data_IF_251313605712
#
_entry.id   IF_251313605712
#
_cell.length_a   1.000
_cell.length_b   1.000
_cell.length_c   1.000
_cell.angle_alpha   90.00
_cell.angle_beta   90.00
_cell.angle_gamma   90.00
#
_symmetry.space_group_name_H-M   'P 1'
#
loop_
_entity.id
_entity.type
_entity.pdbx_description
1 polymer ?
#
# COMPACT_ATOMS: atom_id res chain seq x y z
N UNK A 1 -11.03 -12.58 -0.23
CA UNK A 1 -12.46 -12.88 -0.41
C UNK A 1 -12.73 -13.74 -1.40
N UNK A 2 -13.21 -15.21 -0.91
CA UNK A 2 -13.93 -15.69 -2.62
C UNK A 2 -14.09 -14.88 -4.01
N UNK A 3 -13.05 -15.34 -4.87
CA UNK A 3 -13.44 -14.94 -6.27
C UNK A 3 -15.01 -14.75 -6.32
N UNK A 4 -15.63 -15.90 -6.06
CA UNK A 4 -17.03 -16.92 -6.54
C UNK A 4 -17.92 -15.11 -5.99
N UNK A 5 -17.36 -14.97 -4.73
CA UNK A 5 -18.50 -13.86 -4.42
C UNK A 5 -19.04 -12.23 -5.48
N UNK A 6 -19.81 -12.62 -5.54
CA UNK A 6 -20.62 -11.23 -6.69
C UNK A 6 -20.06 -10.37 -5.57
N UNK A 7 -19.52 -9.00 -6.20
CA UNK A 7 -18.97 -7.83 -5.61
C UNK A 7 -19.78 -7.32 -4.89
N UNK A 8 -21.25 -7.50 -4.68
CA UNK A 8 -22.18 -6.88 -4.02
C UNK A 8 -22.11 -7.14 -2.35
N UNK A 9 -22.04 -8.66 -2.67
CA UNK A 9 -22.30 -9.22 -1.74
C UNK A 9 -20.51 -9.43 -0.89
N UNK A 10 -19.54 -9.03 -1.57
CA UNK A 10 -18.36 -8.58 -0.93
C UNK A 10 -18.30 -7.18 -0.04
N UNK A 11 -18.89 -5.82 -0.87
CA UNK A 11 -19.13 -4.93 -0.14
C UNK A 11 -19.87 -4.94 0.94
N UNK A 12 -21.21 -5.46 1.11
CA UNK A 12 -22.08 -5.62 2.31
C UNK A 12 -21.23 -6.13 3.13
N UNK A 13 -20.08 -6.75 2.94
CA UNK A 13 -19.46 -7.12 4.30
C UNK A 13 -18.16 -6.47 4.91
N UNK A 14 -17.70 -5.37 4.20
CA UNK A 14 -16.57 -4.85 4.86
C UNK A 14 -17.31 -4.06 6.65
N UNK A 15 -18.11 -3.20 6.02
CA UNK A 15 -19.06 -2.18 6.96
C UNK A 15 -18.95 -2.91 8.41
N UNK A 16 -20.03 -3.89 8.49
CA UNK A 16 -19.98 -4.88 9.47
C UNK A 16 -18.69 -5.24 9.85
N UNK A 17 -17.64 -5.63 9.52
CA UNK A 17 -16.43 -5.86 9.72
C UNK A 17 -15.72 -4.83 10.74
N UNK A 18 -16.25 -3.49 10.54
CA UNK A 18 -15.47 -2.26 10.65
C UNK A 18 -14.73 -1.72 9.85
N UNK A 19 -14.86 -2.16 8.51
CA UNK A 19 -13.97 -1.27 7.33
C UNK A 19 -15.06 0.02 6.86
N UNK A 20 -14.21 1.19 6.77
CA UNK A 20 -14.72 2.43 6.42
C UNK A 20 -14.22 2.67 4.94
N UNK A 21 -12.59 1.85 4.29
CA UNK A 21 -12.63 2.18 2.74
C UNK A 21 -12.66 0.66 1.99
N UNK A 22 -12.48 0.97 0.77
CA UNK A 22 -11.86 -0.03 0.07
C UNK A 22 -10.66 0.53 -0.89
N UNK A 23 -10.00 -0.52 -1.46
CA UNK A 23 -9.11 -0.20 -2.36
C UNK A 23 -8.98 -1.29 -3.40
N UNK A 24 -8.74 -0.83 -4.52
CA UNK A 24 -8.91 -1.40 -5.92
C UNK A 24 -7.82 -1.63 -6.47
N UNK A 25 -7.90 -2.82 -7.34
CA UNK A 25 -7.29 -2.58 -9.03
C UNK A 25 -8.39 -2.11 -10.44
N UNK A 26 -7.52 -1.49 -10.92
CA UNK A 26 -8.38 -0.94 -12.00
C UNK A 26 -9.38 -2.41 -12.98
N UNK A 27 -8.51 -3.37 -12.89
CA UNK A 27 -9.95 -4.78 -13.27
C UNK A 27 -10.71 -4.74 -12.30
N UNK A 28 -10.39 -4.68 -11.16
CA UNK A 28 -11.62 -4.90 -10.16
C UNK A 28 -12.82 -3.88 -10.04
N UNK A 29 -12.45 -3.19 -11.14
CA UNK A 29 -13.30 -1.84 -10.87
C UNK A 29 -14.38 -1.72 -12.39
N UNK A 30 -13.23 -2.65 -13.04
CA UNK A 30 -13.87 -2.52 -14.74
C UNK A 30 -13.17 -3.75 -15.53
N UNK A 31 -13.89 -4.83 -15.25
CA UNK A 31 -13.09 -5.93 -15.52
C UNK A 31 -13.29 -5.67 -17.42
N UNK A 32 -11.86 -6.35 -17.64
CA UNK A 32 -11.93 -6.50 -19.27
C UNK A 32 -11.61 -4.71 -19.77
N UNK A 33 -10.90 -3.75 -19.15
CA UNK A 33 -10.60 -2.26 -19.30
C UNK A 33 -10.06 -2.30 -20.63
N UNK A 34 -8.95 -3.14 -21.00
CA UNK A 34 -8.54 -3.40 -22.26
C UNK A 34 -8.94 -3.07 -23.21
N UNK A 35 -10.08 -3.90 -23.45
CA UNK A 35 -11.13 -3.64 -24.45
C UNK A 35 -12.51 -3.35 -24.43
N UNK A 36 -12.29 -2.31 -23.62
CA UNK A 36 -13.75 -1.89 -23.27
C UNK A 36 -13.92 -0.47 -23.63
N UNK A 37 -14.64 0.26 -24.56
CA UNK A 37 -14.66 1.77 -25.16
C UNK A 37 -14.76 2.48 -23.37
N UNK A 38 -14.79 4.38 -23.91
CA UNK A 38 -14.71 4.88 -22.77
C UNK A 38 -16.54 4.84 -22.44
N UNK A 39 -17.31 4.94 -22.79
CA UNK A 39 -18.63 4.62 -22.53
C UNK A 39 -18.69 3.55 -21.48
N UNK A 40 -18.71 2.49 -22.07
CA UNK A 40 -18.86 1.06 -21.25
C UNK A 40 -18.27 1.11 -20.10
N UNK A 41 -16.99 1.67 -19.49
CA UNK A 41 -16.00 2.09 -18.58
C UNK A 41 -16.91 3.19 -17.57
N UNK A 42 -17.03 3.72 -18.05
CA UNK A 42 -18.11 5.00 -17.39
C UNK A 42 -19.20 4.36 -16.73
N UNK A 43 -19.80 3.26 -17.51
CA UNK A 43 -21.37 2.64 -16.76
C UNK A 43 -20.28 2.01 -15.98
N UNK A 44 -19.79 1.19 -16.41
CA UNK A 44 -18.93 0.11 -15.01
C UNK A 44 -18.62 1.15 -13.95
N UNK A 45 -18.00 2.33 -13.60
CA UNK A 45 -17.35 2.87 -12.65
C UNK A 45 -18.77 3.48 -12.02
N UNK A 46 -20.20 3.52 -12.83
CA UNK A 46 -21.00 4.06 -11.98
C UNK A 46 -22.07 2.73 -11.30
N UNK A 47 -21.74 1.75 -11.52
CA UNK A 47 -22.43 1.01 -10.71
C UNK A 47 -21.49 0.32 -9.63
N UNK A 48 -20.12 0.56 -9.99
CA UNK A 48 -19.03 -0.17 -8.60
C UNK A 48 -19.54 1.32 -7.53
N UNK A 49 -19.19 2.96 -8.00
CA UNK A 49 -19.74 3.93 -6.86
C UNK A 49 -20.96 3.78 -6.38
N UNK A 50 -21.97 3.16 -7.01
CA UNK A 50 -23.41 3.22 -6.26
C UNK A 50 -23.43 2.06 -5.10
N UNK A 51 -22.70 0.90 -5.73
CA UNK A 51 -22.65 -0.02 -4.73
C UNK A 51 -21.73 -0.01 -3.58
N UNK A 52 -20.80 0.87 -3.76
CA UNK A 52 -19.81 1.79 -2.59
C UNK A 52 -21.11 2.64 -2.03
N UNK A 53 -21.38 3.87 -2.36
CA UNK A 53 -22.54 4.40 -1.77
C UNK A 53 -23.51 3.56 -0.70
N UNK A 54 -24.00 2.57 -0.85
CA UNK A 54 -24.95 1.92 -0.78
C UNK A 54 -24.72 1.39 0.47
N UNK A 55 -23.43 1.21 0.60
CA UNK A 55 -22.72 0.11 1.70
C UNK A 55 -22.11 1.68 2.65
N UNK A 56 -21.90 2.36 2.06
CA UNK A 56 -20.90 3.31 3.43
C UNK A 56 -19.26 3.31 3.07
N UNK A 57 -19.27 2.67 2.13
CA UNK A 57 -17.74 2.55 1.55
C UNK A 57 -17.05 3.79 0.80
N UNK A 58 -16.19 3.95 1.32
CA UNK A 58 -14.79 5.01 0.91
C UNK A 58 -14.15 4.37 -0.21
N UNK A 59 -13.62 4.46 -1.61
CA UNK A 59 -12.88 4.43 -2.37
C UNK A 59 -11.35 5.07 -1.75
N UNK A 60 -10.01 4.34 -1.44
CA UNK A 60 -9.19 5.17 -0.96
C UNK A 60 -8.45 5.03 -2.29
N UNK A 61 -7.68 4.52 -3.03
CA UNK A 61 -7.10 4.71 -4.38
C UNK A 61 -7.53 3.52 -5.22
N UNK A 62 -7.02 3.60 -6.87
CA UNK A 62 -7.37 2.35 -7.78
C UNK A 62 -5.70 2.21 -8.13
N UNK A 63 -5.16 0.96 -8.32
CA UNK A 63 -4.35 0.71 -8.60
C UNK A 63 -4.16 0.29 -10.15
N UNK A 64 -2.73 0.43 -10.58
CA UNK A 64 -3.05 -0.23 -12.60
C UNK A 64 -2.56 -1.70 -12.39
N UNK A 65 -3.54 -2.85 -12.81
CA UNK A 65 -2.85 -4.24 -12.37
C UNK A 65 -1.89 -4.46 -13.63
N UNK A 66 -0.90 -3.78 -14.03
CA UNK A 66 0.10 -4.07 -15.21
C UNK A 66 0.71 -5.47 -15.13
N UNK A 67 0.78 -6.22 -13.77
CA UNK A 67 1.89 -7.09 -13.89
C UNK A 67 1.33 -8.78 -13.86
N UNK A 68 0.37 -8.69 -14.78
CA UNK A 68 -0.40 -9.76 -15.63
C UNK A 68 -0.33 -9.87 -16.91
N UNK A 69 -0.31 -8.70 -17.48
CA UNK A 69 -0.75 -8.00 -18.82
C UNK A 69 0.90 -8.73 -19.84
N UNK A 70 0.65 -9.87 -20.52
CA UNK A 70 1.63 -10.34 -21.64
C UNK A 70 2.72 -8.94 -22.08
N UNK A 71 2.31 -7.44 -21.87
CA UNK A 71 3.50 -6.84 -22.31
C UNK A 71 4.24 -6.19 -21.54
N UNK A 72 3.83 -6.73 -20.40
CA UNK A 72 4.68 -6.10 -18.94
C UNK A 72 5.25 -7.01 -18.59
N UNK A 73 5.45 -8.08 -19.16
CA UNK A 73 6.53 -9.03 -18.55
C UNK A 73 8.00 -8.54 -18.21
N UNK A 74 8.40 -7.66 -18.81
CA UNK A 74 10.07 -6.99 -18.95
C UNK A 74 9.52 -5.44 -17.96
N UNK A 75 8.08 -5.64 -17.56
CA UNK A 75 8.37 -4.05 -16.79
C UNK A 75 7.43 -3.22 -17.32
N UNK A 76 6.88 -3.02 -17.39
CA UNK A 76 5.31 -1.67 -18.01
C UNK A 76 6.34 -0.24 -18.39
N UNK A 77 6.63 0.83 -17.17
CA UNK A 77 6.97 1.67 -17.85
C UNK A 77 8.78 1.77 -18.03
N UNK A 78 9.42 0.77 -17.58
CA UNK A 78 11.12 0.67 -17.84
C UNK A 78 10.90 -0.89 -18.92
N UNK A 79 10.19 -1.14 -19.61
CA UNK A 79 10.08 -2.00 -21.04
C UNK A 79 11.29 -1.76 -22.18
N UNK A 80 12.23 -2.78 -22.35
CA UNK A 80 12.78 -2.38 -23.29
C UNK A 80 12.33 -1.62 -24.72
N UNK A 81 10.58 -2.39 -25.13
CA UNK A 81 10.13 -2.21 -26.10
C UNK A 81 9.36 -0.70 -25.64
N UNK A 82 9.21 0.26 -26.70
CA UNK A 82 8.46 1.30 -26.91
C UNK A 82 7.26 1.19 -26.78
N UNK A 83 6.55 0.19 -27.35
CA UNK A 83 5.05 -0.22 -27.53
C UNK A 83 4.52 -0.95 -26.24
N UNK A 84 4.99 -1.64 -25.39
CA UNK A 84 4.81 -1.71 -23.86
C UNK A 84 4.75 -1.26 -23.01
N UNK A 85 5.83 -0.01 -23.16
CA UNK A 85 5.73 0.90 -22.07
C UNK A 85 4.86 1.92 -22.39
N UNK A 86 4.26 2.58 -23.65
CA UNK A 86 2.91 2.96 -23.93
C UNK A 86 1.81 2.46 -24.05
N UNK A 87 1.46 0.95 -23.62
CA UNK A 87 0.56 0.09 -22.99
C UNK A 87 0.57 0.54 -22.06
N UNK A 88 1.21 0.25 -21.35
CA UNK A 88 2.02 0.39 -19.79
C UNK A 88 1.20 1.96 -19.10
N UNK A 89 1.67 3.08 -19.90
CA UNK A 89 1.70 4.48 -19.28
C UNK A 89 -0.13 4.70 -20.03
N UNK A 90 -0.72 4.29 -21.04
CA UNK A 90 -2.08 4.40 -21.65
C UNK A 90 -3.25 3.53 -21.12
N UNK A 91 -3.09 2.67 -19.87
CA UNK A 91 -3.74 1.79 -19.13
C UNK A 91 -3.28 2.57 -17.56
N UNK A 92 -2.29 2.78 -17.42
CA UNK A 92 -2.59 3.73 -15.91
C UNK A 92 -3.15 4.89 -16.13
N UNK A 93 -3.22 5.84 -17.18
CA UNK A 93 -4.08 6.89 -17.48
C UNK A 93 -5.62 6.68 -17.42
N UNK A 94 -6.03 5.99 -18.22
CA UNK A 94 -7.34 5.12 -18.02
C UNK A 94 -7.49 4.53 -16.35
N UNK A 95 -6.68 4.42 -15.88
CA UNK A 95 -6.80 4.19 -14.51
C UNK A 95 -7.13 5.33 -13.61
N UNK A 96 -6.68 6.61 -13.59
CA UNK A 96 -6.75 7.52 -13.61
C UNK A 96 -8.14 8.00 -13.75
N UNK A 97 -8.58 7.76 -14.85
CA UNK A 97 -9.86 8.36 -15.12
C UNK A 97 -11.15 7.52 -14.17
N UNK A 98 -10.26 6.15 -13.97
CA UNK A 98 -11.29 5.16 -13.58
C UNK A 98 -11.84 5.82 -11.99
N UNK A 99 -10.65 5.74 -11.47
CA UNK A 99 -10.58 6.40 -10.06
C UNK A 99 -11.32 7.45 -9.65
N UNK A 100 -11.35 8.66 -10.58
CA UNK A 100 -12.29 10.09 -10.90
C UNK A 100 -13.42 9.47 -10.83
N UNK A 101 -13.63 8.47 -11.53
CA UNK A 101 -15.13 7.95 -11.78
C UNK A 101 -15.75 7.49 -10.79
N UNK A 102 -15.04 6.84 -9.70
CA UNK A 102 -15.95 6.27 -8.76
C UNK A 102 -15.44 7.19 -7.39
N UNK A 103 -14.63 8.51 -7.57
CA UNK A 103 -14.71 9.20 -6.70
C UNK A 103 -13.04 8.91 -5.84
N UNK A 104 -12.52 8.68 -5.95
CA UNK A 104 -11.04 8.63 -5.53
C UNK A 104 -10.16 9.28 -6.17
N UNK A 105 -9.39 9.83 -4.84
CA UNK A 105 -8.07 10.76 -4.94
C UNK A 105 -7.16 10.78 -5.41
N UNK A 106 -6.43 9.09 -5.50
CA UNK A 106 -5.61 8.72 -5.42
C UNK A 106 -5.41 7.13 -6.59
N UNK A 107 -4.06 6.94 -6.99
CA UNK A 107 -3.96 6.27 -7.87
C UNK A 107 -2.19 5.54 -7.27
N UNK A 108 -2.35 4.18 -7.22
CA UNK A 108 -1.43 3.63 -6.58
C UNK A 108 -0.49 2.82 -7.61
N UNK A 109 0.84 3.15 -7.55
CA UNK A 109 2.01 2.14 -8.91
C UNK A 109 2.88 1.39 -7.67
N UNK A 110 2.42 -0.17 -7.62
CA UNK A 110 3.02 -0.94 -7.39
C UNK A 110 3.89 -1.45 -8.40
N UNK A 111 5.39 -0.61 -8.26
CA UNK A 111 6.11 -1.50 -9.44
C UNK A 111 7.13 -2.14 -9.32
N UNK A 112 6.78 -3.68 -8.80
CA UNK A 112 7.42 -4.70 -8.46
C UNK A 112 7.89 -5.38 -9.97
N UNK A 113 7.29 -4.97 -11.22
CA UNK A 113 7.98 -5.07 -12.37
C UNK A 113 9.10 -4.13 -13.06
N UNK A 114 8.99 -3.31 -12.50
CA UNK A 114 10.05 -2.34 -12.82
C UNK A 114 11.49 -2.56 -12.02
N UNK A 115 12.18 -3.18 -12.56
CA UNK A 115 13.43 -4.12 -12.14
C UNK A 115 14.12 -4.78 -13.29
N UNK A 116 14.96 -5.69 -13.25
CA UNK A 116 15.39 -6.81 -13.92
C UNK A 116 15.80 -8.49 -13.39
N UNK A 117 15.60 -8.72 -13.82
CA UNK A 117 16.35 -10.57 -13.93
C UNK A 117 17.60 -10.39 -13.81
N UNK A 118 18.61 -10.10 -14.98
CA UNK A 118 19.86 -10.04 -15.11
C UNK A 118 20.00 -8.17 -15.53
N UNK A 119 20.88 -7.91 -14.69
CA UNK A 119 21.74 -6.47 -14.83
C UNK A 119 21.29 -5.91 -16.14
N UNK A 120 22.67 -6.77 -16.89
CA UNK A 120 22.39 -6.04 -18.50
C UNK A 120 21.52 -5.96 -19.20
N UNK A 121 19.97 -6.56 -18.88
CA UNK A 121 18.93 -6.93 -19.53
C UNK A 121 18.56 -5.06 -19.78
N UNK A 122 18.96 -3.66 -18.99
CA UNK A 122 18.29 -2.71 -19.00
C UNK A 122 19.24 -1.78 -18.51
N UNK A 123 19.00 -0.66 -19.15
CA UNK A 123 19.88 0.42 -18.53
C UNK A 123 19.21 1.72 -17.10
N UNK A 124 19.71 0.70 -16.06
CA UNK A 124 18.69 1.86 -14.84
C UNK A 124 19.06 3.09 -14.82
N UNK A 125 19.70 3.70 -15.34
CA UNK A 125 19.73 5.32 -15.84
C UNK A 125 18.56 5.96 -16.09
N UNK A 126 18.15 5.35 -17.75
CA UNK A 126 17.26 5.06 -18.56
C UNK A 126 15.79 4.73 -18.17
N UNK A 127 16.09 3.38 -17.07
CA UNK A 127 14.75 3.13 -16.38
C UNK A 127 14.36 4.45 -15.73
N UNK A 128 14.74 4.63 -14.73
CA UNK A 128 14.78 6.13 -13.42
C UNK A 128 13.95 6.78 -14.20
N UNK A 129 14.77 7.22 -15.46
CA UNK A 129 13.85 8.79 -16.04
C UNK A 129 12.80 8.43 -16.90
N UNK A 130 12.27 6.76 -17.42
CA UNK A 130 11.61 6.59 -17.74
C UNK A 130 10.34 6.43 -16.59
N UNK A 131 10.55 5.82 -15.26
CA UNK A 131 9.75 5.99 -14.18
C UNK A 131 9.12 7.44 -13.92
N UNK A 132 9.96 8.64 -13.40
CA UNK A 132 9.52 9.83 -13.97
C UNK A 132 9.20 10.82 -14.60
N UNK A 133 9.63 10.25 -15.93
CA UNK A 133 8.31 10.84 -17.43
C UNK A 133 7.10 9.94 -17.05
N UNK A 134 6.94 9.00 -17.00
CA UNK A 134 5.62 8.13 -16.65
C UNK A 134 4.86 9.04 -15.26
N UNK A 135 5.25 9.04 -14.24
CA UNK A 135 5.07 9.86 -13.04
C UNK A 135 4.42 11.58 -13.67
N UNK A 136 5.15 12.21 -14.24
CA UNK A 136 4.92 13.63 -15.15
C UNK A 136 4.06 13.47 -15.93
N UNK A 137 3.80 12.48 -16.73
CA UNK A 137 2.66 12.55 -17.83
C UNK A 137 1.42 12.16 -17.12
N UNK A 138 1.46 11.21 -16.04
CA UNK A 138 -0.04 10.81 -14.94
C UNK A 138 -0.50 12.11 -14.66
N UNK A 139 0.34 13.32 -14.22
CA UNK A 139 0.59 14.79 -13.24
C UNK A 139 0.09 15.81 -13.87
N UNK A 140 0.16 15.46 -15.92
CA UNK A 140 -0.76 16.06 -16.62
C UNK A 140 -1.84 15.50 -17.17
N UNK A 141 -2.27 14.37 -16.88
CA UNK A 141 -3.29 13.98 -17.27
C UNK A 141 -4.40 14.69 -16.69
N UNK A 142 -4.21 14.24 -14.97
CA UNK A 142 -4.99 14.82 -14.28
C UNK A 142 -4.66 15.65 -13.42
N UNK A 143 -5.01 16.83 -12.91
CA UNK A 143 -4.30 18.13 -12.26
C UNK A 143 -4.96 17.79 -10.64
N UNK A 144 -5.26 16.84 -10.05
CA UNK A 144 -6.47 17.10 -8.57
C UNK A 144 -6.01 14.95 -8.05
N UNK A 145 -5.09 14.61 -8.97
CA UNK A 145 -5.03 13.03 -8.48
C UNK A 145 -3.87 13.02 -7.92
N UNK A 146 -3.69 12.35 -6.97
CA UNK A 146 -2.26 12.22 -6.41
C UNK A 146 -1.93 10.92 -6.68
N UNK A 147 -0.37 10.68 -7.02
CA UNK A 147 0.02 9.53 -7.02
C UNK A 147 1.17 9.01 -6.09
N UNK A 148 0.86 7.47 -5.58
CA UNK A 148 1.41 6.99 -4.49
C UNK A 148 2.23 5.84 -5.16
N UNK A 149 3.54 5.69 -4.61
CA UNK A 149 4.65 4.79 -4.85
C UNK A 149 4.60 3.69 -4.22
N UNK A 150 4.03 2.55 -4.49
CA UNK A 150 4.12 1.23 -3.16
C UNK A 150 5.45 0.82 -3.07
N UNK A 151 6.65 0.97 -2.82
CA UNK A 151 8.19 0.13 -3.28
C UNK A 151 8.04 -1.14 -2.86
N UNK A 152 8.92 -2.02 -3.48
CA UNK A 152 9.15 -3.30 -3.18
C UNK A 152 10.52 -3.79 -3.83
N UNK A 153 11.44 -4.48 -3.00
CA UNK A 153 12.86 -4.56 -3.07
C UNK A 153 13.09 -5.69 -4.34
N UNK A 154 12.25 -6.68 -4.45
CA UNK A 154 12.38 -8.03 -5.14
C UNK A 154 10.82 -8.33 -5.52
N UNK A 155 10.52 -9.50 -6.11
CA UNK A 155 9.75 -10.26 -6.57
C UNK A 155 8.43 -9.73 -7.05
N UNK A 156 8.38 -10.05 -8.18
CA UNK A 156 8.99 -11.14 -9.27
C UNK A 156 9.99 -10.42 -9.65
N UNK A 157 10.83 -9.26 -9.91
CA UNK A 157 12.16 -9.14 -10.19
C UNK A 157 13.04 -9.35 -8.95
N UNK A 158 14.47 -9.73 -9.45
CA UNK A 158 15.54 -10.32 -8.36
C UNK A 158 15.65 -8.39 -8.13
N UNK A 159 15.42 -7.89 -8.62
CA UNK A 159 16.12 -6.51 -7.97
C UNK A 159 15.20 -5.15 -8.86
N UNK A 160 14.47 -4.46 -7.52
CA UNK A 160 13.21 -3.60 -8.07
C UNK A 160 14.39 -1.72 -8.38
N UNK A 161 13.60 -1.09 -9.02
CA UNK A 161 14.31 0.12 -9.38
C UNK A 161 13.56 1.12 -7.89
N UNK A 162 12.90 0.75 -7.18
CA UNK A 162 12.03 1.33 -6.45
C UNK A 162 11.82 0.47 -5.08
N UNK A 163 12.89 0.23 -4.69
CA UNK A 163 13.09 -0.75 -3.50
C UNK A 163 12.45 -0.47 -2.00
N UNK A 164 12.48 1.10 -1.60
CA UNK A 164 12.27 1.36 -0.68
C UNK A 164 11.60 2.86 -0.57
N UNK A 165 11.16 2.91 0.44
CA UNK A 165 10.71 4.52 0.72
C UNK A 165 11.21 5.86 0.13
N UNK A 166 12.63 5.22 0.86
CA UNK A 166 13.43 6.70 -0.06
C UNK A 166 13.25 7.17 -1.04
N UNK A 167 13.52 6.02 -2.35
CA UNK A 167 13.31 6.11 -3.27
C UNK A 167 12.02 6.85 -4.38
N UNK A 168 11.29 6.33 -3.69
CA UNK A 168 9.57 7.07 -3.80
C UNK A 168 9.30 8.56 -3.21
N UNK A 169 10.25 8.67 -2.29
CA UNK A 169 10.27 9.96 -1.55
C UNK A 169 11.12 10.87 -2.72
N UNK A 170 12.65 10.30 -3.81
CA UNK A 170 13.13 10.94 -4.06
C UNK A 170 12.24 11.00 -5.39
N UNK A 171 11.54 10.21 -6.16
CA UNK A 171 10.86 10.42 -7.62
C UNK A 171 9.61 11.15 -6.99
N UNK A 172 9.29 11.56 -6.38
CA UNK A 172 8.11 12.75 -5.57
C UNK A 172 9.01 14.22 -5.81
N UNK A 173 10.00 14.14 -5.15
CA UNK A 173 10.72 15.86 -5.35
C UNK A 173 11.26 15.90 -7.01
N UNK A 174 11.36 14.68 -7.55
CA UNK A 174 12.25 14.95 -8.58
C UNK A 174 11.08 15.26 -10.14
N UNK A 175 9.97 15.14 -9.25
CA UNK A 175 8.03 15.56 -10.71
C UNK A 175 7.89 16.44 -10.85
N UNK A 176 7.05 16.73 -11.77
CA UNK A 176 6.51 18.55 -11.68
C UNK A 176 6.11 18.26 -10.82
N UNK A 177 5.23 18.01 -9.93
CA UNK A 177 4.29 18.10 -8.83
C UNK A 177 4.69 17.41 -7.61
N UNK A 178 5.86 17.92 -6.60
CA UNK A 178 6.21 17.08 -5.89
C UNK A 178 4.89 16.95 -4.77
N UNK A 179 4.00 17.82 -4.18
CA UNK A 179 2.88 17.89 -3.43
C UNK A 179 2.23 16.62 -3.79
N UNK A 180 1.79 16.58 -4.85
CA UNK A 180 0.81 15.18 -4.95
C UNK A 180 1.58 13.71 -5.57
N UNK A 181 2.94 14.03 -5.14
CA UNK A 181 3.16 12.30 -5.17
C UNK A 181 4.19 12.22 -3.94
N UNK A 182 3.49 11.16 -3.49
CA UNK A 182 4.07 9.92 -2.05
C UNK A 182 3.97 8.58 -1.93
N UNK A 183 4.17 8.10 -1.15
CA UNK A 183 4.97 7.08 -0.69
C UNK A 183 3.77 6.02 -0.14
N UNK A 184 3.17 4.86 -0.46
CA UNK A 184 2.67 3.98 0.22
C UNK A 184 3.46 3.28 0.86
N UNK A 185 3.39 2.75 1.94
CA UNK A 185 4.70 1.65 2.80
C UNK A 185 3.44 0.52 3.34
N UNK A 186 3.88 -1.07 2.69
CA UNK A 186 4.01 -1.98 3.02
C UNK A 186 4.76 -2.77 3.75
N UNK A 187 4.08 -3.11 5.69
CA UNK A 187 4.99 -3.77 6.15
C UNK A 187 6.25 -4.92 5.30
N UNK A 188 5.70 -5.69 5.11
CA UNK A 188 6.57 -6.89 4.07
C UNK A 188 6.80 -6.61 3.28
N UNK A 189 7.00 -4.99 2.57
CA UNK A 189 7.85 -4.83 1.41
C UNK A 189 9.53 -4.01 2.39
N UNK A 190 8.83 -3.64 3.29
CA UNK A 190 10.20 -2.96 4.28
C UNK A 190 10.82 -4.10 4.84
N UNK A 191 10.31 -5.28 5.25
CA UNK A 191 11.01 -5.94 6.00
C UNK A 191 11.70 -6.68 5.06
N UNK A 192 11.11 -7.51 3.83
CA UNK A 192 11.94 -7.95 2.78
C UNK A 192 13.49 -6.94 2.12
N UNK A 193 13.09 -5.86 2.55
CA UNK A 193 14.01 -4.43 2.08
C UNK A 193 15.60 -5.09 3.07
N UNK A 194 14.95 -5.52 4.23
CA UNK A 194 15.63 -5.28 5.39
C UNK A 194 15.73 -4.02 6.34
N UNK A 195 14.64 -3.61 6.24
CA UNK A 195 14.62 -2.23 7.01
C UNK A 195 13.55 -2.70 7.97
N UNK A 196 13.63 -1.52 9.04
CA UNK A 196 12.39 -1.15 9.63
C UNK A 196 11.07 -0.54 9.45
N UNK A 197 9.81 -1.08 9.33
CA UNK A 197 8.46 -0.49 8.81
C UNK A 197 8.49 0.88 9.96
N UNK A 198 8.79 0.85 10.04
CA UNK A 198 8.29 2.12 11.73
C UNK A 198 9.38 3.00 11.00
N UNK A 199 10.37 3.10 10.85
CA UNK A 199 11.37 4.05 10.61
C UNK A 199 11.14 4.28 8.71
N UNK A 200 10.69 2.97 8.33
CA UNK A 200 10.48 3.71 6.86
C UNK A 200 8.73 5.11 7.07
N UNK A 201 8.06 4.86 7.75
CA UNK A 201 7.10 5.11 7.65
C UNK A 201 7.32 6.74 8.56
N UNK A 202 8.21 6.61 9.75
CA UNK A 202 9.07 8.09 10.20
C UNK A 202 9.71 9.29 9.18
N UNK A 203 9.64 8.44 8.31
CA UNK A 203 11.31 9.02 7.40
C UNK A 203 9.69 9.61 6.60
N UNK A 204 8.79 9.52 5.94
CA UNK A 204 7.72 9.22 5.16
C UNK A 204 7.14 10.55 5.36
N UNK A 205 6.48 10.63 6.90
CA UNK A 205 5.92 11.34 7.56
C UNK A 205 6.88 12.69 7.83
N UNK A 206 7.79 12.50 8.31
CA UNK A 206 8.73 13.68 7.92
C UNK A 206 8.95 14.21 7.14
N UNK A 207 9.24 13.95 5.72
CA UNK A 207 8.69 14.14 4.27
C UNK A 207 7.30 14.87 4.05
N UNK A 208 6.42 14.83 4.89
CA UNK A 208 5.08 14.74 4.65
C UNK A 208 5.11 14.19 3.09
N UNK A 209 5.08 13.21 2.82
CA UNK A 209 5.26 12.32 2.13
C UNK A 209 4.85 10.72 2.12
N UNK A 210 3.84 10.39 3.18
CA UNK A 210 3.30 9.28 3.48
C UNK A 210 1.30 9.37 3.20
N UNK A 211 1.55 8.94 1.86
CA UNK A 211 -0.13 8.51 1.31
C UNK A 211 -0.53 7.91 2.04
N UNK A 212 -0.31 6.60 1.82
CA UNK A 212 -0.97 5.55 2.56
C UNK A 212 -0.16 4.09 3.19
N UNK A 213 -0.49 3.43 3.95
CA UNK A 213 -0.10 2.26 4.27
C UNK A 213 -1.12 1.05 4.23
N UNK A 214 0.12 -0.20 4.11
CA UNK A 214 -0.30 -1.60 4.34
C UNK A 214 0.30 -2.54 5.21
N UNK A 215 -0.61 -2.24 6.43
CA UNK A 215 -0.50 -3.04 7.71
C UNK A 215 -0.08 -4.33 6.80
N UNK A 216 0.60 -5.72 7.16
CA UNK A 216 0.73 -6.91 7.18
C UNK A 216 2.15 -7.80 8.09
N UNK A 217 2.11 -8.23 8.15
CA UNK A 217 3.20 -8.52 8.36
C UNK A 217 3.72 -10.10 7.60
N UNK A 218 5.68 -10.06 8.27
CA UNK A 218 6.26 -10.85 7.36
C UNK A 218 7.37 -11.94 8.29
N UNK A 219 7.44 -12.70 7.86
CA UNK A 219 8.38 -13.77 8.51
C UNK A 219 9.63 -13.93 7.98
N UNK A 220 10.50 -12.83 8.58
CA UNK A 220 11.86 -12.99 7.69
C UNK A 220 11.64 -12.90 6.85
N UNK A 221 13.39 -12.46 5.68
CA UNK A 221 13.73 -12.93 4.19
C UNK A 221 13.20 -13.81 3.06
N UNK A 222 12.05 -14.03 3.00
CA UNK A 222 11.62 -14.90 2.67
C UNK A 222 10.56 -14.56 0.87
N UNK A 223 9.63 -14.67 0.39
CA UNK A 223 8.82 -14.69 -0.35
C UNK A 223 8.02 -13.62 0.34
N UNK A 224 7.03 -12.65 -0.21
CA UNK A 224 5.91 -11.85 0.18
C UNK A 224 4.87 -12.73 0.85
N UNK A 225 4.64 -12.92 2.33
CA UNK A 225 3.80 -13.51 2.66
C UNK A 225 2.65 -12.93 2.82
N UNK A 226 2.77 -11.69 2.92
CA UNK A 226 1.22 -10.78 3.56
C UNK A 226 0.43 -11.40 4.73
N UNK A 227 0.89 -11.60 5.96
CA UNK A 227 0.18 -12.07 6.83
C UNK A 227 -0.26 -11.48 7.41
N UNK A 228 -0.97 -11.81 8.40
CA UNK A 228 -1.87 -11.15 9.22
C UNK A 228 -1.36 -9.90 10.33
N UNK A 229 -1.47 -8.65 10.30
CA UNK A 229 -1.13 -7.81 11.05
C UNK A 229 -0.29 -8.23 12.20
N UNK A 230 0.90 -8.13 13.00
CA UNK A 230 1.17 -8.59 14.30
C UNK A 230 1.22 -10.05 14.49
N UNK A 231 1.17 -10.55 13.91
CA UNK A 231 1.24 -12.17 14.05
C UNK A 231 2.88 -12.44 13.83
N UNK A 232 3.50 -11.91 13.27
CA UNK A 232 5.27 -12.41 13.41
C UNK A 232 5.92 -11.36 14.07
N UNK A 233 5.40 -10.31 14.08
CA UNK A 233 6.58 -9.26 14.90
C UNK A 233 5.83 -8.60 15.92
N UNK A 234 5.20 -8.99 16.42
CA UNK A 234 4.14 -8.06 17.49
C UNK A 234 5.19 -6.95 18.12
N UNK A 235 5.98 -6.53 18.85
CA UNK A 235 6.98 -5.30 18.82
C UNK A 235 6.91 -4.39 17.74
N UNK A 236 7.20 -4.90 16.50
CA UNK A 236 7.38 -3.99 15.38
C UNK A 236 6.21 -3.74 14.67
N UNK A 237 5.11 -4.27 14.97
CA UNK A 237 3.37 -3.65 14.87
C UNK A 237 3.35 -2.84 15.74
N UNK A 238 3.48 -2.81 17.17
CA UNK A 238 3.53 -1.50 18.38
C UNK A 238 4.26 -0.41 17.61
N UNK A 239 5.53 -0.62 17.37
CA UNK A 239 6.42 0.52 16.84
C UNK A 239 5.86 1.28 15.77
N UNK A 240 5.19 0.60 14.62
CA UNK A 240 4.17 1.32 13.21
C UNK A 240 3.35 1.83 14.31
N UNK A 241 2.26 1.04 14.90
CA UNK A 241 0.83 2.07 15.40
C UNK A 241 1.22 3.38 15.87
N UNK A 242 2.43 2.90 17.06
CA UNK A 242 3.04 4.20 17.58
C UNK A 242 3.78 5.23 16.55
N UNK A 243 4.26 5.09 15.80
CA UNK A 243 4.53 6.22 14.78
C UNK A 243 3.51 7.12 13.94
N UNK A 244 2.59 5.95 14.00
CA UNK A 244 1.29 6.41 12.93
C UNK A 244 0.37 7.42 13.93
N UNK A 245 -0.05 6.92 15.09
CA UNK A 245 -0.66 7.58 16.29
C UNK A 245 0.18 8.91 17.09
N UNK A 246 1.41 8.89 17.06
CA UNK A 246 2.22 10.03 17.67
C UNK A 246 2.10 11.13 16.00
N UNK A 247 2.46 10.91 14.79
CA UNK A 247 1.92 11.81 13.95
C UNK A 247 0.62 12.07 13.85
N UNK A 248 -0.48 11.79 14.25
CA UNK A 248 -1.77 12.05 14.00
C UNK A 248 -2.68 11.40 12.65
N UNK A 249 -1.44 10.57 12.34
CA UNK A 249 -1.85 10.31 10.67
C UNK A 249 -3.55 9.55 11.03
N UNK A 250 -4.20 9.83 10.04
CA UNK A 250 -6.20 9.65 10.42
C UNK A 250 -6.75 10.50 10.46
N UNK A 251 -6.37 11.60 11.28
CA UNK A 251 -6.66 12.89 11.38
C UNK A 251 -7.45 13.96 10.23
N UNK A 252 -6.57 13.50 9.07
CA UNK A 252 -6.88 14.54 8.30
C UNK A 252 -8.13 13.65 6.98
N UNK A 253 -8.78 12.49 7.64
CA UNK A 253 -9.10 11.50 6.90
C UNK A 253 -8.47 10.10 6.03
N UNK A 254 -7.11 10.10 6.44
CA UNK A 254 -6.25 9.16 5.79
C UNK A 254 -6.63 7.90 5.94
N UNK A 255 -6.41 6.50 5.79
CA UNK A 255 -7.11 5.25 5.79
C UNK A 255 -5.41 4.41 6.21
N UNK A 256 -6.02 3.48 6.73
CA UNK A 256 -5.35 2.09 7.11
C UNK A 256 -5.57 1.46 6.70
N UNK A 257 -4.70 0.84 5.68
CA UNK A 257 -4.84 -0.04 4.48
C UNK A 257 -3.73 -1.52 5.38
N UNK A 258 -4.88 -2.45 4.62
CA UNK A 258 -4.57 -4.29 5.20
C UNK A 258 -4.48 -4.88 4.11
N UNK A 259 -2.62 -5.03 3.24
CA UNK A 259 -2.65 -6.04 2.32
C UNK A 259 -2.11 -7.55 2.88
N UNK A 260 -3.60 -8.23 3.26
CA UNK A 260 -3.05 -9.57 4.51
C UNK A 260 -3.61 -10.20 3.36
N UNK A 261 -3.30 -11.76 3.24
CA UNK A 261 -3.57 -13.10 2.63
C UNK A 261 -4.60 -13.96 3.45
N UNK A 262 -5.59 -14.43 2.94
CA UNK A 262 -6.20 -15.83 3.74
C UNK A 262 -5.51 -16.81 3.58
N UNK A 263 -5.49 -17.57 4.80
CA UNK A 263 -4.56 -18.77 4.59
C UNK A 263 -5.26 -20.04 3.87
N UNK A 264 -4.55 -21.05 2.82
CA UNK A 264 -5.40 -21.91 2.15
C UNK A 264 -6.23 -22.75 2.56
N UNK A 265 -5.93 -22.81 4.42
CA UNK A 265 -7.16 -23.64 5.33
C UNK A 265 -7.93 -23.16 5.37
N UNK A 266 -8.16 -21.82 4.84
CA UNK A 266 -9.75 -21.11 5.49
C UNK A 266 -10.92 -21.52 4.52
N UNK A 267 -12.26 -22.11 4.99
CA UNK A 267 -13.06 -22.35 4.58
C UNK A 267 -14.68 -21.44 5.42
N UNK A 268 -15.52 -21.78 4.63
CA UNK A 268 -16.75 -21.12 4.99
C UNK A 268 -16.87 -19.87 5.88
N UNK A 269 -17.22 -19.56 6.94
CA UNK A 269 -17.31 -17.91 7.47
C UNK A 269 -15.70 -17.78 8.24
N UNK A 270 -14.68 -18.59 7.96
CA UNK A 270 -12.91 -18.17 8.53
C UNK A 270 -12.70 -16.80 7.17
N UNK A 271 -12.90 -17.22 6.15
CA UNK A 271 -12.63 -16.72 5.06
C UNK A 271 -11.93 -14.91 5.25
N UNK A 272 -12.76 -14.55 6.20
CA UNK A 272 -12.20 -13.27 6.75
C UNK A 272 -11.70 -12.94 7.43
N UNK A 273 -11.47 -13.86 8.77
CA UNK A 273 -10.47 -13.91 9.69
C UNK A 273 -9.00 -13.12 9.21
N UNK A 274 -8.38 -13.42 8.50
CA UNK A 274 -7.13 -12.55 7.82
C UNK A 274 -7.51 -11.02 8.36
N UNK A 275 -8.33 -10.82 7.77
CA UNK A 275 -9.20 -8.80 7.79
C UNK A 275 -9.48 -8.46 9.27
N UNK A 276 -10.56 -9.28 9.99
CA UNK A 276 -10.92 -9.12 11.58
C UNK A 276 -9.80 -8.99 12.16
N UNK A 277 -9.00 -10.14 12.24
CA UNK A 277 -8.11 -10.45 13.21
C UNK A 277 -7.11 -9.24 12.99
N UNK A 278 -6.22 -8.95 11.63
CA UNK A 278 -5.65 -7.64 11.79
C UNK A 278 -5.98 -6.51 12.53
N UNK A 279 -7.44 -6.14 12.30
CA UNK A 279 -7.75 -5.33 12.60
C UNK A 279 -7.96 -5.35 13.55
N UNK A 280 -8.50 -6.34 14.36
CA UNK A 280 -8.61 -6.60 15.89
C UNK A 280 -7.02 -6.29 17.19
N UNK A 281 -5.96 -6.77 16.16
CA UNK A 281 -4.36 -6.87 16.68
C UNK A 281 -4.52 -5.20 16.67
N UNK A 282 -4.79 -4.49 15.64
CA UNK A 282 -4.54 -2.83 15.10
C UNK A 282 -5.18 -2.08 16.03
N UNK A 283 -6.53 -2.13 16.47
CA UNK A 283 -7.27 -1.53 17.35
C UNK A 283 -6.76 -1.30 18.83
N UNK A 284 -5.97 -2.73 19.45
CA UNK A 284 -5.59 -3.46 20.39
C UNK A 284 -4.45 -2.61 20.71
N UNK A 285 -3.21 -2.79 19.70
CA UNK A 285 -2.14 -1.83 19.74
C UNK A 285 -2.13 -0.03 19.73
N UNK A 286 -3.37 0.46 19.30
CA UNK A 286 -3.90 1.63 19.29
C UNK A 286 -4.01 1.89 20.95
N UNK A 287 -4.31 0.77 21.85
CA UNK A 287 -5.07 1.15 22.69
C UNK A 287 -3.88 0.74 24.03
N UNK A 288 -2.67 0.07 23.60
CA UNK A 288 -1.59 -0.46 23.89
C UNK A 288 -0.54 1.19 24.00
N UNK A 289 -0.59 1.81 22.72
CA UNK A 289 0.28 3.05 22.42
C UNK A 289 -0.19 4.21 23.27
N UNK A 290 -1.57 4.61 23.49
CA UNK A 290 -2.47 5.54 24.07
C UNK A 290 -2.06 5.50 26.03
N UNK A 291 -2.08 4.37 25.67
CA UNK A 291 -1.68 3.64 27.70
C UNK A 291 -0.09 3.53 27.78
N UNK A 292 0.76 3.74 27.18
CA UNK A 292 1.71 3.90 27.53
C UNK A 292 2.57 4.89 28.21
N UNK A 293 3.34 4.63 29.47
CA UNK A 293 4.02 5.58 30.33
C UNK A 293 4.93 6.39 29.62
N UNK A 294 4.49 7.42 29.18
CA UNK A 294 5.55 8.69 28.17
C UNK A 294 6.40 8.91 29.61
N UNK A 295 5.97 9.14 31.39
CA UNK A 295 7.33 9.97 31.86
C UNK A 295 8.15 8.66 32.41
N UNK A 296 7.59 7.55 32.37
CA UNK A 296 8.80 6.06 32.73
C UNK A 296 9.72 6.14 31.39
N UNK A 297 9.16 6.11 30.60
CA UNK A 297 9.49 6.27 29.15
C UNK A 297 11.26 7.07 28.74
N UNK A 298 10.63 8.61 29.20
CA UNK A 298 11.30 9.57 29.40
C UNK A 298 12.73 9.97 30.36
N UNK A 299 12.26 8.84 31.58
CA UNK A 299 13.42 8.69 32.60
C UNK A 299 14.47 7.92 32.46
N UNK A 300 13.77 6.59 31.62
CA UNK A 300 14.59 5.04 30.99
C UNK A 300 15.95 5.93 30.31
N UNK A 301 15.05 6.75 29.24
CA UNK A 301 16.12 7.39 27.62
C UNK A 301 16.68 8.75 28.78
N UNK A 302 16.66 9.31 29.29
CA UNK A 302 17.67 10.36 30.11
C UNK A 302 18.74 9.56 30.61
N UNK A 303 18.19 8.59 31.91
CA UNK A 303 19.30 7.44 32.49
C UNK A 303 19.88 6.42 31.34
N UNK A 304 19.62 6.32 30.28
CA UNK A 304 20.42 5.60 28.76
C UNK A 304 19.92 4.24 29.28
N UNK A 305 19.39 3.76 30.07
CA UNK A 305 18.85 2.36 30.64
C UNK A 305 17.82 2.16 29.89
N UNK A 306 18.64 1.41 28.17
CA UNK A 306 18.05 1.07 27.57
C UNK A 306 17.11 -0.40 27.34
N UNK A 307 17.81 -1.32 28.52
CA UNK A 307 17.41 -2.69 28.67
C UNK A 307 16.48 -2.66 29.77
N UNK A 308 15.93 -1.51 30.52
CA UNK A 308 15.21 -2.05 31.09
C UNK A 308 13.58 -0.86 30.28
N UNK A 309 14.08 -0.49 29.89
CA UNK A 309 13.04 0.34 28.84
C UNK A 309 12.58 -0.86 27.56
N UNK A 310 13.42 -1.36 26.61
CA UNK A 310 13.05 -2.27 26.36
C UNK A 310 11.85 -3.26 27.18
N UNK A 311 12.31 -4.08 28.11
CA UNK A 311 11.67 -5.01 29.06
C UNK A 311 10.35 -3.80 29.59
N UNK A 312 10.39 -2.88 29.91
CA UNK A 312 9.10 -2.34 30.16
C UNK A 312 8.15 -1.78 28.50
N UNK A 313 8.72 -1.85 27.92
CA UNK A 313 7.83 -2.02 26.59
C UNK A 313 7.26 -3.41 26.34
N UNK A 314 8.18 -4.40 26.35
CA UNK A 314 7.81 -5.64 25.99
C UNK A 314 6.74 -6.27 27.47
N UNK A 315 6.91 -5.90 28.59
CA UNK A 315 5.80 -6.28 29.56
C UNK A 315 4.22 -5.51 29.41
N UNK A 316 4.68 -4.35 28.91
CA UNK A 316 3.06 -3.82 28.66
C UNK A 316 2.42 -3.64 27.14
N UNK A 317 3.05 -4.36 26.15
CA UNK A 317 2.69 -5.20 24.82
C UNK A 317 1.59 -6.56 25.24
N UNK A 318 2.66 -7.40 26.50
CA UNK A 318 2.14 -8.40 27.22
C UNK A 318 1.04 -8.30 28.00
N UNK A 319 0.68 -6.92 28.36
CA UNK A 319 -0.59 -7.03 29.37
C UNK A 319 -0.26 -7.45 30.79
N UNK A 320 1.40 -7.34 31.35
CA UNK A 320 1.95 -8.01 32.67
C UNK A 320 2.37 -6.74 33.38
N UNK A 321 2.59 -6.65 34.45
CA UNK A 321 3.35 -5.99 35.29
C UNK A 321 4.34 -5.68 35.43
#
# INVERSE_FOLDING_TARGET
IDKRLIKEKKYALYKPMGFDGVQFHDDDVVPGIDDLTPAQITKQCAKVKKMLDNNGLTPEFVAPRLWFAPQTVDGGYTANSAKDRRYALDRTLRTIDVAREIGCGAIVLWLAREGSYIRESKNARIAYQRILETINAMLAHDKDIEIWIEPKPNEPTDAAYVPTIGHAVALAYASSDPKRVKGLIETAHALLAGLDASDEMAFALAHDKLGSVHLNDQNGLKYDQDKNFGTANLRGAFNQVRVLEEAGYGSKGEFIGLDVKAMRTQKGKGVTSHLTGSREIFMHLVEKVRTWDRKLEQQMIDARDYEALELAVMKHIMGVR
#
